data_IF_253309056078
#
_entry.id   IF_253309056078
#
_cell.length_a   1.000
_cell.length_b   1.000
_cell.length_c   1.000
_cell.angle_alpha   90.00
_cell.angle_beta   90.00
_cell.angle_gamma   90.00
#
_symmetry.space_group_name_H-M   'P 1'
#
loop_
_entity.id
_entity.type
_entity.pdbx_description
1 polymer ?
#
# COMPACT_ATOMS: atom_id res chain seq x y z
N UNK A 1 -22.54 -7.81 -18.53
CA UNK A 1 -20.83 -8.21 -18.98
C UNK A 1 -19.74 -6.84 -18.72
N UNK A 2 -18.99 -6.79 -17.80
CA UNK A 2 -17.94 -5.97 -17.38
C UNK A 2 -17.71 -5.87 -15.75
N UNK A 3 -16.99 -7.06 -15.41
CA UNK A 3 -16.27 -6.90 -14.36
C UNK A 3 -15.41 -6.21 -14.57
N UNK A 4 -15.33 -4.88 -13.60
CA UNK A 4 -14.22 -4.26 -13.10
C UNK A 4 -13.15 -5.21 -12.97
N UNK A 5 -11.64 -5.40 -13.36
CA UNK A 5 -10.75 -6.23 -13.35
C UNK A 5 -10.32 -5.86 -11.71
N UNK A 6 -10.35 -6.98 -10.56
CA UNK A 6 -10.10 -6.16 -9.43
C UNK A 6 -8.79 -5.21 -9.41
N UNK A 7 -9.24 -4.05 -8.76
CA UNK A 7 -7.82 -3.19 -8.49
C UNK A 7 -6.46 -3.78 -7.23
N UNK A 8 -5.54 -3.77 -8.04
CA UNK A 8 -4.58 -4.60 -7.37
C UNK A 8 -3.59 -3.39 -6.66
N UNK A 9 -2.75 -3.44 -5.72
CA UNK A 9 -2.15 -2.46 -5.10
C UNK A 9 -0.65 -3.44 -4.98
N UNK A 10 0.58 -2.88 -5.36
CA UNK A 10 1.81 -3.37 -4.93
C UNK A 10 2.25 -2.95 -3.80
N UNK A 11 2.71 -3.70 -2.76
CA UNK A 11 3.51 -3.27 -1.68
C UNK A 11 4.99 -3.75 -1.53
N UNK A 12 5.93 -3.29 -1.31
CA UNK A 12 7.25 -3.72 -0.51
C UNK A 12 7.78 -3.63 0.70
N UNK A 13 7.67 -4.58 1.73
CA UNK A 13 7.53 -4.72 2.95
C UNK A 13 8.80 -5.23 3.36
N UNK A 14 9.81 -4.47 4.67
CA UNK A 14 11.08 -5.16 5.01
C UNK A 14 10.68 -6.03 5.66
N UNK A 15 11.72 -7.17 4.78
CA UNK A 15 11.72 -8.74 5.75
C UNK A 15 11.91 -8.84 6.80
N UNK A 16 11.22 -9.62 7.82
CA UNK A 16 11.40 -9.63 9.09
C UNK A 16 10.98 -8.67 10.03
N UNK A 17 10.05 -7.96 9.28
CA UNK A 17 9.25 -6.63 10.16
C UNK A 17 8.11 -7.54 11.02
N UNK A 18 7.36 -6.68 11.51
CA UNK A 18 6.05 -7.53 12.26
C UNK A 18 5.05 -7.24 11.34
N UNK A 19 5.06 -6.49 10.11
CA UNK A 19 4.09 -6.49 8.85
C UNK A 19 4.41 -7.21 7.94
N UNK A 20 5.85 -7.59 7.76
CA UNK A 20 6.12 -8.75 6.90
C UNK A 20 5.34 -10.36 7.42
N UNK A 21 5.81 -10.32 8.95
CA UNK A 21 5.26 -11.57 9.29
C UNK A 21 3.45 -11.51 9.50
N UNK A 22 2.89 -10.40 9.66
CA UNK A 22 1.32 -10.35 9.30
C UNK A 22 0.88 -10.84 8.17
N UNK A 23 1.53 -10.17 6.96
CA UNK A 23 0.90 -10.54 5.30
C UNK A 23 1.01 -11.81 5.12
N UNK A 24 2.05 -12.61 5.73
CA UNK A 24 2.39 -14.05 5.22
C UNK A 24 1.57 -14.36 6.24
N UNK A 25 1.13 -14.45 7.74
CA UNK A 25 0.26 -15.81 8.26
C UNK A 25 -1.12 -15.58 8.00
N UNK A 26 -1.54 -14.01 7.73
CA UNK A 26 -2.91 -13.81 7.65
C UNK A 26 -3.31 -13.38 6.41
N UNK A 27 -2.41 -12.94 5.31
CA UNK A 27 -2.74 -12.41 4.19
C UNK A 27 -3.99 -11.94 3.74
N UNK A 28 -4.05 -10.79 4.64
CA UNK A 28 -5.38 -9.37 5.26
C UNK A 28 -4.13 -8.35 5.61
N UNK A 29 -4.82 -6.79 4.83
CA UNK A 29 -4.68 -5.83 5.00
C UNK A 29 -5.65 -4.63 5.37
N UNK A 30 -5.58 -3.69 5.17
CA UNK A 30 -6.36 -2.53 4.97
C UNK A 30 -5.18 -1.43 4.80
N UNK A 31 -5.26 -0.71 3.43
CA UNK A 31 -4.39 0.70 2.96
C UNK A 31 -4.96 1.75 3.69
N UNK A 32 -4.62 2.84 4.04
CA UNK A 32 -5.44 4.21 4.08
C UNK A 32 -4.54 5.07 3.16
N UNK A 33 -5.39 5.52 2.49
CA UNK A 33 -4.47 6.87 1.98
C UNK A 33 -5.41 8.15 1.88
N UNK A 34 -4.44 8.82 1.80
CA UNK A 34 -5.09 10.86 2.38
C UNK A 34 -5.17 11.07 1.19
N UNK A 35 -5.71 11.47 0.53
CA UNK A 35 -5.88 12.28 -0.75
C UNK A 35 -6.80 13.51 -0.36
N UNK A 36 -6.40 14.47 0.25
CA UNK A 36 -6.92 15.72 0.47
C UNK A 36 -8.37 15.63 -0.66
N UNK A 37 -9.86 16.31 -0.48
CA UNK A 37 -9.99 16.09 1.01
C UNK A 37 -10.77 15.06 1.88
N UNK A 38 -10.68 13.93 1.17
CA UNK A 38 -10.79 12.87 1.12
C UNK A 38 -9.84 11.65 1.93
N UNK A 39 -10.02 10.59 2.45
CA UNK A 39 -9.76 9.37 3.41
C UNK A 39 -9.80 8.31 2.10
N UNK A 40 -9.23 6.88 1.65
CA UNK A 40 -9.58 5.88 1.25
C UNK A 40 -8.99 4.52 2.04
N UNK A 41 -9.97 4.06 2.61
CA UNK A 41 -10.26 3.01 2.86
C UNK A 41 -10.24 1.50 1.74
N UNK A 42 -9.03 0.98 1.85
CA UNK A 42 -9.06 -0.31 0.84
C UNK A 42 -8.52 -1.34 1.68
N UNK A 43 -9.31 -2.49 1.84
CA UNK A 43 -9.02 -3.60 1.98
C UNK A 43 -8.76 -4.42 1.37
N UNK A 44 -8.10 -5.45 1.53
CA UNK A 44 -7.73 -6.61 0.30
C UNK A 44 -6.53 -7.56 1.22
N UNK A 45 -6.76 -8.56 -0.06
CA UNK A 45 -6.17 -9.93 0.77
C UNK A 45 -4.75 -9.83 -0.37
N UNK A 46 -3.60 -9.90 0.50
CA UNK A 46 -2.14 -9.75 0.51
C UNK A 46 -1.98 -11.09 0.10
N UNK A 47 -1.07 -11.41 -0.78
CA UNK A 47 0.22 -12.54 -1.60
C UNK A 47 1.32 -12.14 -1.70
N UNK A 48 2.49 -13.03 -1.30
CA UNK A 48 4.04 -12.70 -1.63
C UNK A 48 4.43 -12.97 -2.85
N UNK A 49 4.87 -11.77 -3.75
CA UNK A 49 5.04 -12.18 -4.95
C UNK A 49 6.42 -12.84 -5.11
N UNK A 50 7.50 -12.38 -4.51
CA UNK A 50 9.04 -12.43 -5.18
C UNK A 50 9.76 -11.59 -3.69
N UNK A 51 10.91 -11.85 -3.73
CA UNK A 51 11.59 -10.57 -2.83
C UNK A 51 12.54 -10.10 -4.04
N UNK A 52 12.71 -8.47 -3.45
CA UNK A 52 13.19 -7.28 -4.30
C UNK A 52 15.04 -7.34 -3.85
N UNK A 53 15.44 -6.74 -4.59
CA UNK A 53 17.14 -7.02 -4.74
C UNK A 53 17.71 -6.16 -3.58
N UNK A 54 17.06 -5.19 -3.26
CA UNK A 54 17.31 -4.37 -1.86
C UNK A 54 16.62 -5.15 -0.04
N UNK A 55 16.20 -6.69 -0.14
CA UNK A 55 16.27 -7.23 0.60
C UNK A 55 14.50 -7.07 1.18
N UNK A 56 13.81 -5.92 0.52
CA UNK A 56 12.08 -6.17 0.84
C UNK A 56 11.44 -7.47 0.22
N UNK A 57 10.50 -7.52 1.03
CA UNK A 57 9.43 -8.79 0.32
C UNK A 57 8.12 -7.76 -0.35
N UNK A 58 8.09 -8.37 -1.82
CA UNK A 58 7.37 -7.47 -2.64
C UNK A 58 5.70 -8.16 -2.43
N UNK A 59 4.56 -7.75 -2.10
CA UNK A 59 3.12 -8.44 -2.03
C UNK A 59 2.48 -7.56 -3.15
N UNK A 60 1.53 -8.93 -3.63
CA UNK A 60 0.25 -8.18 -4.12
C UNK A 60 -0.71 -8.04 -3.39
N UNK A 61 -1.40 -7.01 -3.34
CA UNK A 61 -2.75 -6.93 -2.52
C UNK A 61 -3.78 -6.49 -3.64
N UNK A 62 -4.71 -7.48 -3.63
CA UNK A 62 -6.03 -7.88 -4.47
C UNK A 62 -7.01 -6.89 -3.46
N UNK A 63 -7.63 -5.80 -3.79
CA UNK A 63 -8.66 -5.44 -3.35
C UNK A 63 -9.76 -5.89 -3.24
N UNK A 64 -10.48 -6.09 -1.79
CA UNK A 64 -11.75 -6.70 -1.91
C UNK A 64 -13.03 -5.54 -1.22
N UNK A 65 -12.40 -4.85 -0.80
CA UNK A 65 -13.24 -3.49 -0.20
C UNK A 65 -12.65 -2.12 -0.67
N UNK A 66 -13.56 -1.16 -0.99
CA UNK A 66 -12.88 -0.11 -0.99
C UNK A 66 -13.86 0.93 -0.29
N UNK A 67 -13.66 2.16 0.04
CA UNK A 67 -14.80 2.51 1.06
C UNK A 67 -14.14 4.41 1.10
N UNK A 68 -14.33 5.07 0.33
CA UNK A 68 -13.82 6.68 0.53
C UNK A 68 -14.61 7.61 1.25
N UNK A 69 -14.12 8.54 2.73
CA UNK A 69 -14.28 8.88 3.51
C UNK A 69 -14.20 10.65 2.76
N UNK A 70 -15.42 11.09 2.84
CA UNK A 70 -15.47 12.42 2.96
C UNK A 70 -15.87 12.95 3.53
N UNK A 71 -15.43 13.49 4.51
CA UNK A 71 -16.46 14.23 5.92
C UNK A 71 -16.27 15.78 5.66
N UNK A 72 -17.71 16.13 5.52
CA UNK A 72 -18.18 17.28 4.89
C UNK A 72 -17.95 18.18 6.06
N UNK A 73 -18.06 17.67 7.37
CA UNK A 73 -17.93 18.06 8.09
C UNK A 73 -16.59 18.65 9.18
N UNK A 74 -15.69 18.35 8.37
CA UNK A 74 -13.87 17.94 8.48
C UNK A 74 -12.90 17.79 7.70
N UNK A 75 -13.23 18.59 6.43
CA UNK A 75 -11.93 17.72 5.27
C UNK A 75 -10.91 17.74 5.68
N UNK A 76 -10.05 16.71 5.35
CA UNK A 76 -8.88 16.83 5.10
C UNK A 76 -8.43 18.27 4.32
N UNK A 77 -7.73 18.71 4.78
CA UNK A 77 -7.14 19.84 4.66
C UNK A 77 -5.47 20.20 4.35
N UNK A 78 -4.97 19.00 4.62
CA UNK A 78 -3.58 19.20 4.74
C UNK A 78 -2.87 18.05 4.21
N UNK A 79 -1.74 18.17 3.67
CA UNK A 79 -1.17 16.95 2.95
C UNK A 79 -0.29 16.24 4.26
N UNK A 80 -0.02 14.89 4.15
CA UNK A 80 0.61 14.15 5.45
C UNK A 80 1.96 14.00 5.36
N UNK A 81 2.15 15.05 6.26
CA UNK A 81 4.20 15.13 6.61
C UNK A 81 4.75 13.89 6.30
N UNK A 82 5.32 14.25 5.38
CA UNK A 82 6.41 12.96 4.43
C UNK A 82 7.83 14.31 4.10
N UNK A 83 8.46 13.53 5.19
CA UNK A 83 9.65 13.86 4.77
C UNK A 83 11.04 12.95 3.75
N UNK A 84 11.08 13.69 2.69
CA UNK A 84 11.67 13.11 1.61
C UNK A 84 12.90 12.87 1.54
N UNK A 85 13.73 13.74 2.05
CA UNK A 85 15.11 13.53 2.98
C UNK A 85 15.12 12.14 3.93
N UNK A 86 14.26 11.40 4.53
CA UNK A 86 14.22 10.38 5.17
C UNK A 86 14.38 9.07 4.63
N UNK A 87 14.03 9.13 3.07
CA UNK A 87 13.76 8.16 2.03
C UNK A 87 15.04 7.73 1.57
N UNK A 88 14.96 6.45 2.09
CA UNK A 88 16.96 5.95 1.88
C UNK A 88 16.88 5.77 0.31
N UNK A 89 17.81 5.72 -0.41
CA UNK A 89 18.44 5.79 -1.65
C UNK A 89 17.51 3.98 -2.03
N UNK A 90 17.66 2.59 -1.37
CA UNK A 90 16.96 1.70 -1.55
C UNK A 90 15.60 1.48 -1.66
N UNK A 91 14.69 2.46 -1.27
CA UNK A 91 13.78 2.76 -1.48
C UNK A 91 13.28 3.39 -3.05
N UNK A 92 14.07 3.70 -3.34
CA UNK A 92 13.97 4.17 -5.00
C UNK A 92 13.80 3.14 -5.83
N UNK A 93 14.96 2.02 -5.41
CA UNK A 93 15.28 0.65 -5.86
C UNK A 93 13.75 0.14 -5.95
N UNK A 94 13.08 -0.16 -5.42
CA UNK A 94 11.84 -1.40 -5.27
C UNK A 94 10.84 -0.11 -5.96
N UNK A 95 10.84 0.99 -5.91
CA UNK A 95 10.21 1.94 -6.97
C UNK A 95 9.98 1.48 -7.81
N UNK A 96 11.19 1.33 -8.53
CA UNK A 96 11.77 1.48 -9.89
C UNK A 96 11.27 0.15 -10.40
N UNK A 97 11.65 -0.77 -9.85
CA UNK A 97 11.16 -2.20 -9.73
C UNK A 97 9.56 -2.50 -10.27
N UNK A 98 8.93 -1.40 -9.12
CA UNK A 98 7.46 -1.58 -9.08
C UNK A 98 6.69 -0.92 -10.46
N UNK A 99 7.48 -0.19 -11.30
CA UNK A 99 7.13 1.33 -11.86
C UNK A 99 7.66 0.79 -13.61
N UNK A 100 8.07 -0.22 -13.30
CA UNK A 100 8.81 -0.59 -15.12
C UNK A 100 8.24 -2.04 -15.43
#
# INVERSE_FOLDING_TARGET
MGGREPKEILVAVNSGSTTHSNLLERALCTLIFFTPPSAVYAKGEASKIREAADGNTLFRVTLIEIKEDYSEVAPIITQPLFDDSKVKPRYIQTYLELSG
#
